data_IF_332350897782
#
_entry.id   IF_332350897782
#
_cell.length_a   1.000
_cell.length_b   1.000
_cell.length_c   1.000
_cell.angle_alpha   90.00
_cell.angle_beta   90.00
_cell.angle_gamma   90.00
#
_symmetry.space_group_name_H-M   'P 1'
#
loop_
_entity.id
_entity.type
_entity.pdbx_description
1 polymer ?
#
# COMPACT_ATOMS: atom_id res chain seq x y z
N UNK A 1 -12.05 8.12 -14.65
CA UNK A 1 -13.44 7.82 -14.39
C UNK A 1 -13.43 8.62 -13.09
N UNK A 2 -14.11 9.74 -12.64
CA UNK A 2 -14.57 10.43 -11.28
C UNK A 2 -15.93 9.60 -10.94
N UNK A 3 -15.93 9.24 -9.64
CA UNK A 3 -17.34 8.88 -9.18
C UNK A 3 -18.11 9.66 -8.33
N UNK A 4 -19.24 9.85 -8.78
CA UNK A 4 -19.87 11.15 -8.14
C UNK A 4 -20.07 11.20 -6.26
N UNK A 5 -19.92 9.96 -5.82
CA UNK A 5 -19.87 9.61 -3.90
C UNK A 5 -18.82 8.07 -4.25
N UNK A 6 -17.84 8.25 -2.76
CA UNK A 6 -17.93 6.92 -2.42
C UNK A 6 -18.35 5.56 -2.98
N UNK A 7 -18.13 4.59 -3.27
CA UNK A 7 -19.00 3.46 -3.20
C UNK A 7 -18.67 2.56 -2.02
N UNK A 8 -19.99 1.95 -1.38
CA UNK A 8 -19.94 1.06 -0.75
C UNK A 8 -19.20 -0.10 -0.61
N UNK A 9 -19.21 -1.04 0.60
CA UNK A 9 -18.26 -1.97 0.59
C UNK A 9 -18.99 -3.52 -0.39
N UNK A 10 -20.40 -3.09 -0.36
CA UNK A 10 -21.16 -4.18 -1.32
C UNK A 10 -21.08 -4.00 -2.63
N UNK A 11 -20.97 -2.54 -3.32
CA UNK A 11 -20.60 -2.02 -4.05
C UNK A 11 -19.19 -2.85 -4.56
N UNK A 12 -18.29 -2.67 -4.08
CA UNK A 12 -17.06 -2.65 -4.46
C UNK A 12 -16.89 -4.16 -4.38
N UNK A 13 -17.34 -5.12 -3.13
CA UNK A 13 -17.41 -6.31 -3.69
C UNK A 13 -18.22 -7.10 -4.64
N UNK A 14 -19.79 -6.63 -5.26
CA UNK A 14 -20.29 -6.72 -6.02
C UNK A 14 -19.42 -6.82 -7.63
N UNK A 15 -18.71 -5.61 -7.41
CA UNK A 15 -17.86 -5.14 -8.64
C UNK A 15 -16.26 -6.37 -9.11
N UNK A 16 -16.22 -6.26 -7.58
CA UNK A 16 -14.57 -7.69 -7.62
C UNK A 16 -15.33 -9.03 -8.45
N UNK A 17 -16.61 -9.41 -7.55
CA UNK A 17 -16.78 -10.89 -8.04
C UNK A 17 -17.78 -10.94 -9.44
N UNK A 18 -17.76 -9.61 -10.15
CA UNK A 18 -18.24 -9.85 -11.34
C UNK A 18 -17.02 -9.55 -12.43
N UNK A 19 -15.91 -9.32 -12.37
CA UNK A 19 -14.64 -9.58 -12.96
C UNK A 19 -13.69 -10.56 -12.57
N UNK A 20 -13.78 -11.12 -11.11
CA UNK A 20 -12.57 -11.82 -10.96
C UNK A 20 -12.98 -13.31 -11.33
N UNK A 21 -11.52 -13.51 -12.39
CA UNK A 21 -11.45 -15.06 -12.79
C UNK A 21 -10.46 -15.91 -12.35
N UNK A 22 -11.35 -17.68 -12.62
CA UNK A 22 -10.29 -18.42 -11.76
C UNK A 22 -8.67 -18.55 -12.58
N UNK A 23 -8.64 -17.89 -13.19
CA UNK A 23 -7.17 -18.05 -13.94
C UNK A 23 -6.18 -16.51 -13.33
N UNK A 24 -7.05 -15.57 -12.55
CA UNK A 24 -6.15 -14.55 -11.62
C UNK A 24 -5.06 -14.87 -10.60
N UNK A 25 -4.41 -14.42 -10.45
CA UNK A 25 -3.54 -14.84 -9.54
C UNK A 25 -3.40 -13.82 -8.21
N UNK A 26 -3.89 -12.73 -8.64
CA UNK A 26 -3.83 -11.39 -7.63
C UNK A 26 -4.85 -10.77 -7.85
N UNK A 27 -5.21 -10.13 -6.90
CA UNK A 27 -6.20 -8.60 -6.69
C UNK A 27 -5.46 -7.81 -5.94
N UNK A 28 -5.16 -6.36 -6.63
CA UNK A 28 -4.46 -5.14 -6.24
C UNK A 28 -5.60 -4.36 -5.25
N UNK A 29 -5.17 -3.81 -4.43
CA UNK A 29 -5.73 -2.30 -3.91
C UNK A 29 -5.07 -1.23 -4.25
N UNK A 30 -5.19 -0.92 -5.35
CA UNK A 30 -4.87 0.67 -5.78
C UNK A 30 -5.82 1.92 -6.46
N UNK A 31 -5.36 2.51 -6.94
CA UNK A 31 -6.53 3.27 -7.17
C UNK A 31 -6.74 5.13 -7.88
N UNK A 32 -7.10 5.72 -7.90
CA UNK A 32 -7.06 7.30 -7.82
C UNK A 32 -6.85 7.57 -6.69
N UNK A 33 -5.47 7.66 -5.98
CA UNK A 33 -5.76 8.46 -4.70
C UNK A 33 -4.82 6.92 -3.80
N UNK A 34 -5.33 6.85 -2.37
CA UNK A 34 -4.62 6.30 -1.69
C UNK A 34 -5.63 5.07 -0.72
N UNK A 35 -5.59 3.40 -1.27
CA UNK A 35 -6.31 2.73 -0.65
C UNK A 35 -6.30 2.78 1.13
N UNK A 36 -5.61 3.11 1.49
CA UNK A 36 -5.21 3.29 3.20
C UNK A 36 -5.94 4.79 4.26
N UNK A 37 -6.72 5.47 3.03
CA UNK A 37 -7.56 6.21 3.37
C UNK A 37 -8.85 6.35 3.29
N UNK A 38 -9.46 4.65 2.87
CA UNK A 38 -10.74 3.85 3.09
C UNK A 38 -9.88 2.25 3.58
N UNK A 39 -9.27 2.52 4.96
CA UNK A 39 -8.89 1.49 5.45
C UNK A 39 -9.33 0.47 5.64
N UNK A 40 -10.78 0.44 6.86
CA UNK A 40 -11.48 -0.34 7.20
C UNK A 40 -12.75 -1.36 5.87
N UNK A 41 -12.32 0.06 5.10
CA UNK A 41 -12.95 -1.55 3.98
C UNK A 41 -11.75 -2.16 3.21
N UNK A 42 -10.64 -1.74 3.01
CA UNK A 42 -9.32 -2.21 2.90
C UNK A 42 -9.19 -3.60 3.37
N UNK A 43 -9.07 -3.41 4.72
CA UNK A 43 -9.13 -4.30 5.82
C UNK A 43 -10.39 -5.62 5.75
N UNK A 44 -11.14 -5.31 5.46
CA UNK A 44 -12.68 -5.86 5.62
C UNK A 44 -12.98 -6.57 4.60
N UNK A 45 -12.67 -6.27 3.33
CA UNK A 45 -12.69 -6.91 1.98
C UNK A 45 -11.46 -7.96 1.55
N UNK A 46 -10.22 -7.48 2.07
CA UNK A 46 -9.14 -8.06 1.60
C UNK A 46 -9.81 -9.62 2.80
N UNK A 47 -9.98 -9.32 3.84
CA UNK A 47 -10.25 -10.60 4.39
C UNK A 47 -11.71 -11.21 4.19
N UNK A 48 -12.32 -10.88 3.47
CA UNK A 48 -13.33 -11.59 2.71
C UNK A 48 -13.05 -12.11 1.65
N UNK A 49 -12.09 -11.38 0.58
CA UNK A 49 -11.38 -11.95 -0.81
C UNK A 49 -10.38 -13.31 -0.27
N UNK A 50 -9.81 -13.81 1.18
CA UNK A 50 -8.98 -14.47 1.61
C UNK A 50 -10.11 -15.32 1.56
N UNK A 51 -11.23 -15.30 1.90
CA UNK A 51 -12.07 -16.04 2.57
C UNK A 51 -12.82 -16.94 1.74
N UNK A 52 -13.02 -16.13 0.33
CA UNK A 52 -13.91 -16.53 -1.10
C UNK A 52 -13.02 -17.42 -1.84
N UNK A 53 -11.71 -16.75 -1.80
CA UNK A 53 -10.84 -16.99 -3.02
C UNK A 53 -9.34 -16.82 -2.31
N UNK A 54 -9.04 -18.04 -1.49
CA UNK A 54 -7.98 -17.87 -0.54
C UNK A 54 -6.71 -18.63 -1.04
N UNK A 55 -6.61 -19.09 -2.67
CA UNK A 55 -5.50 -19.15 -3.63
C UNK A 55 -5.29 -17.65 -4.03
N UNK A 56 -6.34 -16.57 -4.38
CA UNK A 56 -6.03 -15.52 -4.69
C UNK A 56 -4.85 -14.87 -3.92
N UNK A 57 -3.40 -14.12 -4.66
CA UNK A 57 -3.17 -13.27 -4.12
C UNK A 57 -3.71 -11.99 -3.30
N UNK A 58 -3.19 -10.97 -2.30
CA UNK A 58 -3.86 -9.75 -2.15
C UNK A 58 -2.65 -8.55 -2.03
N UNK A 59 -2.73 -7.96 -2.93
CA UNK A 59 -1.70 -6.31 -3.07
C UNK A 59 -1.93 -5.65 -2.55
N UNK A 60 -1.35 -4.89 -1.52
CA UNK A 60 -1.97 -3.38 -2.04
C UNK A 60 -0.43 -2.32 -2.31
N UNK A 61 -0.98 -1.67 -3.52
CA UNK A 61 -0.35 -0.29 -3.66
C UNK A 61 -0.76 1.05 -2.78
N UNK A 62 0.67 1.55 -2.03
CA UNK A 62 0.16 2.68 -1.21
C UNK A 62 1.24 3.85 -1.20
N UNK A 63 1.11 4.73 -0.37
CA UNK A 63 1.94 5.86 -0.37
C UNK A 63 3.17 5.80 0.89
N UNK A 64 2.74 4.43 1.69
CA UNK A 64 3.81 4.26 3.17
C UNK A 64 3.09 5.11 4.13
N UNK A 65 1.75 6.23 4.20
CA UNK A 65 1.60 7.24 5.33
C UNK A 65 0.70 6.51 6.14
N UNK A 66 0.28 5.23 6.16
CA UNK A 66 -0.93 4.76 6.52
C UNK A 66 -1.08 4.77 8.09
N UNK A 67 0.35 5.00 8.41
CA UNK A 67 0.47 5.03 9.88
C UNK A 67 0.73 6.02 10.35
N UNK A 68 0.67 7.68 9.79
CA UNK A 68 0.88 8.93 10.17
C UNK A 68 -0.56 9.53 9.61
N UNK A 69 -1.59 8.67 9.32
CA UNK A 69 -2.93 9.09 9.38
C UNK A 69 -3.88 8.48 10.47
N UNK A 70 -2.88 7.13 10.97
CA UNK A 70 -3.64 6.41 11.62
C UNK A 70 -2.81 6.18 13.18
N UNK A 71 -2.03 6.72 13.81
CA UNK A 71 -1.36 6.68 14.89
C UNK A 71 -1.48 6.13 15.87
N UNK A 72 -2.82 5.81 16.13
CA UNK A 72 -3.08 4.68 17.35
C UNK A 72 -3.41 3.32 16.90
N UNK A 73 -3.12 2.89 16.22
CA UNK A 73 -3.03 1.72 15.51
C UNK A 73 -2.00 1.20 14.43
N UNK A 74 -2.06 -0.10 14.81
CA UNK A 74 -0.73 -1.06 13.90
C UNK A 74 -0.83 -1.51 12.71
N UNK A 75 -0.86 -0.51 11.72
CA UNK A 75 -1.22 -0.80 10.40
C UNK A 75 -1.02 -2.08 9.77
N UNK A 76 0.47 -2.26 10.04
CA UNK A 76 1.60 -3.66 9.66
C UNK A 76 0.28 -4.81 10.00
N UNK A 77 0.42 -5.03 11.14
CA UNK A 77 -0.49 -6.38 11.65
C UNK A 77 -1.65 -6.35 11.35
N UNK A 78 -2.71 -5.14 11.10
CA UNK A 78 -3.86 -5.16 10.93
C UNK A 78 -4.16 -6.18 9.58
N UNK A 79 -3.05 -5.32 8.81
CA UNK A 79 -2.89 -5.55 7.08
C UNK A 79 -2.33 -7.23 6.78
N UNK A 80 -1.86 -7.65 8.01
CA UNK A 80 -1.36 -9.02 8.04
C UNK A 80 -2.28 -9.48 8.35
N UNK A 81 -3.14 -9.27 9.68
CA UNK A 81 -4.03 -10.30 10.14
C UNK A 81 -5.39 -10.28 8.85
N UNK A 82 -6.16 -9.31 8.08
CA UNK A 82 -6.57 -9.09 7.00
C UNK A 82 -6.14 -10.00 5.77
N UNK A 83 -5.04 -10.74 5.82
CA UNK A 83 -4.68 -11.57 4.84
C UNK A 83 -4.09 -10.55 3.70
N UNK A 84 -3.36 -9.97 3.73
CA UNK A 84 -2.69 -9.48 2.78
C UNK A 84 -0.95 -10.07 3.01
N UNK A 85 -1.13 -10.83 1.30
CA UNK A 85 0.06 -11.45 0.95
C UNK A 85 1.22 -10.51 0.82
N UNK A 86 1.44 -9.79 0.10
CA UNK A 86 2.15 -8.33 -0.28
C UNK A 86 1.95 -6.75 -0.29
N UNK A 87 3.06 -5.95 -0.17
CA UNK A 87 2.69 -4.26 0.02
C UNK A 87 3.69 -3.83 -1.04
N UNK A 88 3.34 -3.05 -1.98
CA UNK A 88 4.28 -1.80 -2.67
C UNK A 88 4.01 -0.80 -1.98
N UNK A 89 4.84 -0.33 -1.76
CA UNK A 89 5.22 1.17 -1.13
C UNK A 89 5.73 2.26 -2.14
N UNK A 90 6.20 3.39 -1.97
CA UNK A 90 5.82 4.18 -2.94
C UNK A 90 6.99 5.06 -1.96
N UNK A 91 8.30 4.44 -2.32
CA UNK A 91 9.46 5.87 -1.44
C UNK A 91 9.92 6.45 -2.77
N UNK A 92 9.28 6.24 -3.76
CA UNK A 92 9.51 7.76 -4.62
C UNK A 92 11.36 8.23 -4.74
N UNK A 93 11.97 8.85 -3.21
CA UNK A 93 12.95 9.46 -3.41
C UNK A 93 13.79 9.11 -2.23
N UNK A 94 15.15 9.12 -2.85
CA UNK A 94 16.62 8.95 -1.75
C UNK A 94 16.45 9.95 -0.80
N UNK A 95 16.23 10.99 -0.78
CA UNK A 95 16.15 11.86 0.19
C UNK A 95 14.79 12.76 0.89
N UNK A 96 14.62 13.16 1.97
CA UNK A 96 13.46 13.95 2.42
C UNK A 96 13.47 15.54 1.62
N UNK A 97 14.38 15.92 1.02
CA UNK A 97 14.23 17.05 0.45
C UNK A 97 13.45 16.65 -0.86
N UNK A 98 13.99 15.84 -1.60
CA UNK A 98 13.84 15.28 -2.74
C UNK A 98 11.80 14.64 -2.54
N UNK A 99 11.07 14.01 -1.56
CA UNK A 99 10.52 13.57 -1.62
C UNK A 99 9.10 14.37 -1.42
N UNK A 100 9.72 15.78 -0.58
CA UNK A 100 9.18 16.75 -0.18
C UNK A 100 8.74 17.61 -1.55
N UNK A 101 9.93 17.92 -2.04
CA UNK A 101 9.89 18.56 -3.63
C UNK A 101 8.73 17.72 -4.57
N UNK A 102 8.63 16.15 -4.69
CA UNK A 102 8.46 15.27 -5.77
C UNK A 102 6.82 15.00 -4.98
N UNK A 103 6.72 14.37 -4.12
CA UNK A 103 5.24 13.79 -3.28
C UNK A 103 4.27 15.09 -2.79
N UNK A 104 4.96 16.27 -2.56
CA UNK A 104 4.08 17.40 -1.78
C UNK A 104 3.50 16.78 -0.67
N UNK A 105 3.76 16.18 0.67
CA UNK A 105 3.11 15.56 0.88
C UNK A 105 2.42 16.66 2.13
N UNK A 106 0.83 16.25 2.53
CA UNK A 106 0.29 17.79 3.75
C UNK A 106 0.92 16.76 4.91
N UNK A 107 1.43 15.88 5.23
CA UNK A 107 2.05 15.51 6.57
C UNK A 107 3.25 15.27 6.70
N UNK A 108 3.23 15.88 7.89
CA UNK A 108 4.77 15.87 8.34
C UNK A 108 5.84 15.23 8.25
N UNK A 109 7.07 14.57 8.40
CA UNK A 109 7.87 13.99 8.58
C UNK A 109 7.23 12.23 7.32
N UNK A 110 6.94 12.62 6.12
CA UNK A 110 6.13 11.72 5.67
C UNK A 110 7.34 10.97 4.74
N UNK A 111 8.35 11.49 4.00
CA UNK A 111 9.73 10.68 4.22
C UNK A 111 9.69 9.68 4.92
N UNK A 112 10.14 10.16 6.08
CA UNK A 112 10.81 9.53 7.64
C UNK A 112 9.55 7.85 8.04
N UNK A 113 8.19 8.47 7.27
CA UNK A 113 6.68 7.52 7.89
C UNK A 113 6.80 6.16 7.20
N UNK A 114 7.18 6.77 5.73
CA UNK A 114 7.47 5.45 4.66
C UNK A 114 8.37 4.85 4.80
N UNK A 115 9.45 4.94 5.10
CA UNK A 115 10.94 3.72 5.99
C UNK A 115 10.18 2.80 7.35
N UNK A 116 10.19 3.67 8.09
CA UNK A 116 8.93 3.16 9.49
C UNK A 116 7.90 2.76 8.83
N UNK A 117 7.37 2.45 8.00
CA UNK A 117 5.80 2.03 7.88
C UNK A 117 6.53 0.59 6.88
N UNK A 118 7.40 1.01 5.96
CA UNK A 118 8.08 -0.11 5.15
C UNK A 118 8.64 -1.28 6.63
N UNK A 119 9.70 -0.95 7.66
CA UNK A 119 10.32 -1.30 8.50
C UNK A 119 9.08 -2.20 9.19
N UNK A 120 8.12 -1.51 9.63
CA UNK A 120 6.52 -2.29 10.21
C UNK A 120 6.44 -3.61 9.39
N UNK A 121 5.88 -3.12 8.08
CA UNK A 121 5.11 -4.25 7.08
C UNK A 121 6.29 -5.29 6.91
N UNK A 122 7.86 -5.46 7.04
CA UNK A 122 8.60 -6.43 7.12
C UNK A 122 8.54 -7.25 8.41
N UNK A 123 8.14 -7.14 9.50
CA UNK A 123 7.87 -8.06 10.65
C UNK A 123 6.23 -8.70 10.62
N UNK A 124 5.40 -8.48 9.56
CA UNK A 124 3.99 -8.91 10.01
C UNK A 124 3.71 -9.68 8.63
N UNK A 125 4.38 -8.94 7.57
CA UNK A 125 3.73 -9.27 5.75
C UNK A 125 4.79 -9.82 4.80
N UNK A 126 5.04 -10.74 4.25
CA UNK A 126 6.05 -11.85 3.68
C UNK A 126 6.67 -10.99 2.76
N UNK A 127 5.80 -10.32 1.79
CA UNK A 127 6.90 -9.67 0.85
C UNK A 127 6.54 -7.97 0.97
N UNK A 128 7.58 -7.38 0.92
CA UNK A 128 7.41 -5.90 0.80
C UNK A 128 8.14 -5.12 -0.35
N UNK A 129 7.88 -4.90 -1.15
CA UNK A 129 8.90 -3.60 -1.84
C UNK A 129 8.43 -2.54 -2.02
N UNK A 130 9.95 -1.92 -1.99
CA UNK A 130 9.53 -0.11 -2.29
C UNK A 130 9.92 -0.33 -4.25
N UNK A 131 9.28 0.75 -3.87
CA UNK A 131 8.93 1.76 -5.49
C UNK A 131 9.41 3.22 -5.62
N UNK A 132 10.16 3.23 -6.77
CA UNK A 132 10.79 4.31 -6.91
C UNK A 132 10.05 5.23 -8.67
N UNK A 133 9.82 6.51 -8.87
CA UNK A 133 9.81 6.64 -10.05
C UNK A 133 11.15 7.14 -10.47
N UNK A 134 11.74 6.74 -11.49
CA UNK A 134 13.14 7.17 -12.18
C UNK A 134 12.70 8.32 -12.60
N UNK A 135 13.02 9.54 -12.09
CA UNK A 135 12.74 10.83 -12.36
C UNK A 135 14.51 11.49 -12.78
N UNK A 136 14.96 12.26 -13.25
CA UNK A 136 15.85 13.66 -12.96
C UNK A 136 15.92 13.92 -11.34
N UNK A 137 17.19 13.72 -10.85
CA UNK A 137 17.55 14.33 -9.34
C UNK A 137 16.93 13.19 -8.70
N UNK A 138 16.58 12.15 -8.90
CA UNK A 138 16.42 10.85 -7.78
C UNK A 138 17.57 9.71 -8.36
N UNK A 139 18.30 9.33 -6.87
CA UNK A 139 19.05 8.79 -7.18
C UNK A 139 18.25 7.15 -6.47
N UNK A 140 17.99 6.36 -7.88
CA UNK A 140 17.46 4.92 -7.94
C UNK A 140 18.47 3.93 -6.67
N UNK A 141 19.58 4.26 -6.99
CA UNK A 141 20.81 3.40 -6.63
C UNK A 141 20.91 4.08 -4.99
N UNK A 142 20.58 4.54 -4.62
CA UNK A 142 20.51 5.24 -3.40
C UNK A 142 18.91 4.36 -2.58
N UNK A 143 17.65 4.71 -3.39
CA UNK A 143 16.94 4.11 -2.96
C UNK A 143 16.79 2.64 -3.15
N UNK A 144 17.53 2.04 -4.08
CA UNK A 144 18.01 0.84 -3.66
C UNK A 144 18.43 -0.20 -2.79
N UNK A 145 19.76 0.97 -1.89
CA UNK A 145 20.61 0.88 -0.96
C UNK A 145 19.05 0.88 0.15
N UNK A 146 18.32 1.92 0.32
CA UNK A 146 17.35 2.15 1.36
C UNK A 146 16.56 0.84 1.79
N UNK A 147 16.23 0.02 0.25
CA UNK A 147 15.61 -1.28 0.57
C UNK A 147 15.84 -2.54 0.49
N UNK A 148 17.43 -2.53 0.22
CA UNK A 148 18.26 -3.37 0.80
C UNK A 148 18.60 -3.20 2.70
N UNK A 149 18.95 -2.08 2.93
CA UNK A 149 18.74 -1.87 4.32
C UNK A 149 17.46 -2.09 5.19
N UNK A 150 16.14 -1.91 4.61
CA UNK A 150 14.94 -2.51 5.04
C UNK A 150 14.85 -3.49 5.30
N UNK A 151 15.23 -5.05 4.12
CA UNK A 151 14.99 -5.72 3.83
C UNK A 151 13.78 -6.25 2.61
N UNK A 152 13.56 -5.29 2.18
CA UNK A 152 12.71 -5.00 1.01
C UNK A 152 12.98 -5.35 -0.35
#
# INVERSE_FOLDING_TARGET
MWLDREPTDDEIWTAFEDEVKLSDREAVWCGFGEPTIRLDTVLGLTKRIKQSYPDLKVRLDTDGLANLRNPDRNMAEELSRAGLDYVSISLNADTQEKYEQLCRPSLPGSHQGVLDFARACRKHISEVRLTVVNLEGIDVNKCREIAEDLGC
#
